data_IF_243501524210
#
_entry.id   IF_243501524210
#
_cell.length_a   1.000
_cell.length_b   1.000
_cell.length_c   1.000
_cell.angle_alpha   90.00
_cell.angle_beta   90.00
_cell.angle_gamma   90.00
#
_symmetry.space_group_name_H-M   'P 1'
#
loop_
_entity.id
_entity.type
_entity.pdbx_description
1 polymer ?
#
# COMPACT_ATOMS: atom_id res chain seq x y z
N UNK A 1 -5.10 8.83 27.55
CA UNK A 1 -4.25 7.52 27.48
C UNK A 1 -3.44 7.50 25.78
N UNK A 2 -4.74 7.43 25.34
CA UNK A 2 -4.41 7.07 24.01
C UNK A 2 -3.37 8.43 23.68
N UNK A 3 -3.54 9.08 23.64
CA UNK A 3 -2.66 10.49 23.02
C UNK A 3 -1.60 10.78 23.56
N UNK A 4 -0.99 9.76 24.57
CA UNK A 4 0.52 9.04 25.52
C UNK A 4 1.28 8.27 24.31
N UNK A 5 0.43 7.69 23.74
CA UNK A 5 1.11 6.47 23.05
C UNK A 5 0.71 6.40 21.38
N UNK A 6 0.29 7.69 20.51
CA UNK A 6 -0.55 7.57 19.42
C UNK A 6 -0.14 8.85 18.56
N UNK A 7 0.70 9.04 17.43
CA UNK A 7 0.85 10.70 16.72
C UNK A 7 -0.48 10.70 16.01
N UNK A 8 -1.24 9.81 15.65
CA UNK A 8 -2.61 10.88 15.45
C UNK A 8 -4.18 9.31 15.76
N UNK A 9 -4.92 9.81 16.46
CA UNK A 9 -6.24 9.20 16.35
C UNK A 9 -7.52 9.67 15.32
N UNK A 10 -8.03 8.51 15.22
CA UNK A 10 -8.85 8.52 14.05
C UNK A 10 -10.38 8.02 14.60
N UNK A 11 -11.20 8.58 14.95
CA UNK A 11 -12.62 7.79 14.88
C UNK A 11 -13.68 6.84 14.12
N UNK A 12 -13.72 5.97 14.02
CA UNK A 12 -14.58 5.12 13.25
C UNK A 12 -15.63 4.86 13.09
N UNK A 13 -16.78 5.29 12.70
CA UNK A 13 -18.04 5.03 13.47
C UNK A 13 -18.06 4.41 14.70
N UNK A 14 -19.74 4.08 14.64
CA UNK A 14 -20.39 3.26 16.35
C UNK A 14 -20.53 2.37 16.76
N UNK A 15 -19.71 1.60 15.23
CA UNK A 15 -19.68 0.06 15.40
C UNK A 15 -18.32 -0.83 15.16
N UNK A 16 -18.47 -1.73 16.07
CA UNK A 16 -16.91 -2.31 16.71
C UNK A 16 -16.59 -2.82 14.82
N UNK A 17 -16.92 -3.15 14.31
CA UNK A 17 -16.51 -3.83 13.64
C UNK A 17 -14.97 -2.37 12.56
N UNK A 18 -15.88 -1.19 12.43
CA UNK A 18 -15.28 -0.38 11.49
C UNK A 18 -13.60 -0.39 11.59
N UNK A 19 -13.19 0.06 13.03
CA UNK A 19 -11.96 -0.29 13.23
C UNK A 19 -11.23 -1.19 12.72
N UNK A 20 -11.65 -2.10 12.92
CA UNK A 20 -10.48 -3.51 12.30
C UNK A 20 -10.80 -3.34 10.62
N UNK A 21 -11.94 -3.21 9.81
CA UNK A 21 -11.91 -3.15 8.48
C UNK A 21 -10.63 -1.71 8.30
N UNK A 22 -10.98 -0.45 8.71
CA UNK A 22 -9.82 0.59 8.40
C UNK A 22 -8.51 0.26 8.38
N UNK A 23 -7.90 -0.63 9.73
CA UNK A 23 -6.85 -1.50 9.87
C UNK A 23 -6.52 -2.47 8.95
N UNK A 24 -7.38 -3.21 8.29
CA UNK A 24 -7.51 -3.77 7.39
C UNK A 24 -6.92 -3.22 6.06
N UNK A 25 -7.71 -2.59 5.75
CA UNK A 25 -7.83 -1.60 4.68
C UNK A 25 -6.05 -0.78 4.56
N UNK A 26 -5.86 -0.23 5.61
CA UNK A 26 -4.82 0.16 5.67
C UNK A 26 -3.45 -0.87 5.67
N UNK A 27 -3.62 -1.78 6.00
CA UNK A 27 -2.07 -2.88 6.11
C UNK A 27 -1.98 -3.63 4.10
N UNK A 28 -3.32 -3.37 3.76
CA UNK A 28 -3.39 -3.88 2.23
C UNK A 28 -2.76 -2.66 1.62
N UNK A 29 -2.87 -1.13 1.74
CA UNK A 29 -2.20 -0.28 1.78
C UNK A 29 -0.90 -0.57 1.48
N UNK A 30 -0.11 -0.56 3.18
CA UNK A 30 1.18 -0.91 3.35
C UNK A 30 1.64 -1.54 2.38
N UNK A 31 0.75 -3.04 2.40
CA UNK A 31 1.57 -4.13 1.42
C UNK A 31 2.12 -3.38 -0.39
N UNK A 32 0.68 -3.24 -0.67
CA UNK A 32 0.61 -3.17 -2.02
C UNK A 32 2.07 -1.83 -2.32
N UNK A 33 2.13 -0.82 -2.00
CA UNK A 33 3.01 -0.08 -2.08
C UNK A 33 4.70 -0.61 -1.80
N UNK A 34 5.04 -1.60 -0.37
CA UNK A 34 6.08 -2.31 -0.80
C UNK A 34 6.31 -3.41 -1.65
N UNK A 35 5.51 -3.89 -2.06
CA UNK A 35 5.26 -4.47 -3.31
C UNK A 35 6.03 -3.73 -4.85
N UNK A 36 4.74 -2.76 -4.63
CA UNK A 36 5.35 -2.06 -5.75
C UNK A 36 6.63 -1.43 -6.05
N UNK A 37 7.46 -1.02 -4.74
CA UNK A 37 8.90 -0.74 -4.32
C UNK A 37 9.62 -2.07 -5.06
N UNK A 38 9.89 -3.00 -4.00
CA UNK A 38 10.35 -4.52 -4.77
C UNK A 38 9.90 -4.94 -6.43
N UNK A 39 9.01 -4.91 -6.66
CA UNK A 39 8.54 -4.66 -8.30
C UNK A 39 9.85 -3.95 -9.45
N UNK A 40 9.44 -2.68 -8.58
CA UNK A 40 10.41 -1.50 -9.57
C UNK A 40 11.47 -1.77 -9.87
N UNK A 41 12.22 -1.78 -8.33
CA UNK A 41 13.69 -1.82 -8.31
C UNK A 41 14.06 -3.22 -9.37
N UNK A 42 13.54 -4.30 -9.03
CA UNK A 42 14.02 -5.61 -10.04
C UNK A 42 13.36 -5.07 -11.54
N UNK A 43 12.83 -4.37 -11.55
CA UNK A 43 12.59 -3.97 -13.44
C UNK A 43 13.63 -3.41 -13.54
N UNK A 44 14.00 -2.61 -12.92
CA UNK A 44 14.87 -1.62 -13.08
C UNK A 44 16.20 -2.28 -13.16
N UNK A 45 16.57 -3.10 -12.43
CA UNK A 45 17.83 -4.16 -12.61
C UNK A 45 18.00 -4.87 -13.83
N UNK A 46 16.22 -5.92 -14.18
CA UNK A 46 16.55 -6.25 -14.99
C UNK A 46 16.58 -6.09 -16.11
N UNK A 47 16.12 -4.81 -16.93
CA UNK A 47 16.80 -3.88 -17.80
C UNK A 47 17.57 -3.17 -17.62
N UNK A 48 18.82 -3.33 -17.08
CA UNK A 48 19.89 -3.15 -17.13
C UNK A 48 19.85 -1.99 -16.51
N UNK A 49 19.55 -0.70 -15.57
CA UNK A 49 19.34 0.51 -15.01
C UNK A 49 19.43 0.15 -13.45
N UNK A 50 20.83 1.14 -13.09
CA UNK A 50 21.09 0.96 -11.53
C UNK A 50 20.13 1.16 -11.06
N UNK A 51 19.21 0.36 -9.88
CA UNK A 51 17.77 0.61 -9.42
C UNK A 51 18.08 1.66 -8.31
N UNK A 52 18.97 1.91 -7.56
CA UNK A 52 19.11 3.54 -6.90
C UNK A 52 18.76 5.03 -7.92
N UNK A 53 18.67 4.47 -9.71
CA UNK A 53 18.47 5.98 -9.79
C UNK A 53 16.32 5.90 -10.55
N UNK A 54 16.02 4.84 -10.05
CA UNK A 54 14.68 4.74 -9.54
C UNK A 54 13.75 5.25 -8.65
N UNK A 55 14.97 5.27 -7.65
CA UNK A 55 14.78 6.82 -6.28
C UNK A 55 14.98 7.85 -6.76
N UNK A 56 16.18 7.86 -7.21
CA UNK A 56 16.51 9.48 -7.29
C UNK A 56 15.65 10.44 -8.89
N UNK A 57 14.85 9.37 -9.30
CA UNK A 57 14.03 9.88 -10.39
C UNK A 57 13.43 10.08 -10.04
N UNK A 58 12.49 9.89 -8.84
CA UNK A 58 11.15 9.83 -8.14
C UNK A 58 11.19 11.06 -6.75
N UNK A 59 12.43 11.27 -6.57
CA UNK A 59 12.38 12.11 -5.74
C UNK A 59 12.09 13.29 -6.13
N UNK A 60 11.09 13.96 -4.94
CA UNK A 60 10.25 15.47 -5.33
C UNK A 60 9.16 14.90 -6.17
N UNK A 61 8.84 13.87 -6.91
CA UNK A 61 7.89 14.14 -7.86
C UNK A 61 6.30 14.10 -7.08
N UNK A 62 5.08 13.63 -8.27
CA UNK A 62 3.92 13.92 -7.08
C UNK A 62 3.95 11.93 -6.84
N UNK A 63 4.37 11.30 -7.64
CA UNK A 63 4.39 9.61 -6.95
C UNK A 63 4.96 9.58 -6.20
N UNK A 64 5.97 10.57 -5.49
CA UNK A 64 6.99 10.09 -4.58
C UNK A 64 6.22 9.77 -2.84
N UNK A 65 7.08 9.14 -1.92
CA UNK A 65 6.63 9.29 -0.86
C UNK A 65 8.08 8.89 0.01
N UNK A 66 8.05 9.71 1.12
CA UNK A 66 8.97 9.35 2.45
C UNK A 66 8.88 7.77 2.91
N UNK A 67 8.16 7.18 2.79
CA UNK A 67 7.87 5.55 2.68
C UNK A 67 8.89 5.22 1.79
N UNK A 68 8.57 5.27 0.52
CA UNK A 68 9.26 4.71 -1.06
C UNK A 68 10.32 5.07 -0.76
N UNK A 69 10.79 6.08 -0.53
CA UNK A 69 11.88 6.03 -0.18
C UNK A 69 13.11 5.78 0.58
N UNK A 70 12.58 5.26 2.15
CA UNK A 70 13.00 4.65 2.97
C UNK A 70 13.15 3.18 2.87
N UNK A 71 11.57 2.76 2.30
CA UNK A 71 11.77 1.27 2.01
C UNK A 71 12.55 0.35 0.74
N UNK A 72 12.80 2.16 -0.42
CA UNK A 72 13.35 1.60 -1.16
C UNK A 72 15.17 1.31 -1.08
N UNK A 73 14.98 2.39 -0.13
CA UNK A 73 17.00 2.42 0.40
C UNK A 73 16.84 1.37 1.06
N UNK A 74 16.22 0.33 2.20
CA UNK A 74 16.52 -0.81 2.61
C UNK A 74 16.65 -1.80 1.50
N UNK A 75 15.51 -1.62 0.66
CA UNK A 75 16.13 -3.08 -0.43
C UNK A 75 17.10 -2.97 -0.75
N UNK A 76 17.52 -2.29 -1.60
CA UNK A 76 18.63 -1.70 -2.20
C UNK A 76 19.93 -2.39 -1.38
N UNK A 77 20.06 -1.74 0.04
CA UNK A 77 21.24 -2.29 1.17
C UNK A 77 21.06 -3.43 1.70
N UNK A 78 19.98 -4.57 1.18
CA UNK A 78 19.83 -5.81 1.29
C UNK A 78 19.17 -6.30 2.96
N UNK A 79 18.55 -4.82 3.33
CA UNK A 79 18.60 -5.17 4.79
C UNK A 79 17.35 -4.95 5.37
N UNK A 80 16.76 -6.25 6.04
CA UNK A 80 15.42 -6.41 6.01
C UNK A 80 15.07 -6.34 7.34
N UNK A 81 15.47 -5.04 7.80
CA UNK A 81 14.83 -4.87 9.65
C UNK A 81 13.54 -5.14 10.01
N UNK A 82 13.35 -6.38 10.47
CA UNK A 82 12.04 -6.50 11.12
C UNK A 82 11.29 -5.33 11.49
N UNK A 83 10.66 -4.51 11.13
CA UNK A 83 9.93 -2.95 11.65
C UNK A 83 8.52 -3.67 11.77
N UNK A 84 7.69 -4.80 10.81
CA UNK A 84 6.74 -5.66 10.85
C UNK A 84 6.76 -6.84 10.40
N UNK A 85 6.33 -7.89 11.25
CA UNK A 85 6.16 -8.85 10.71
C UNK A 85 5.44 -9.23 9.20
N UNK A 86 6.53 -10.03 7.98
CA UNK A 86 5.89 -10.10 6.86
C UNK A 86 4.58 -10.73 6.99
N UNK A 87 5.13 -11.78 7.97
CA UNK A 87 3.37 -12.60 8.33
C UNK A 87 1.94 -12.11 8.52
N UNK A 88 2.44 -11.05 9.71
CA UNK A 88 1.41 -10.40 9.98
C UNK A 88 0.82 -9.48 9.13
N UNK A 89 1.56 -8.84 8.11
CA UNK A 89 0.92 -8.62 7.31
C UNK A 89 0.18 -9.03 5.98
N UNK A 90 1.03 -10.34 5.70
CA UNK A 90 0.07 -11.78 4.97
C UNK A 90 -0.95 -12.01 5.93
N UNK A 91 -0.75 -12.39 6.55
CA UNK A 91 -2.56 -12.93 7.78
C UNK A 91 -3.10 -11.64 7.04
N UNK A 92 -3.10 -10.72 7.35
CA UNK A 92 -3.69 -9.18 7.81
C UNK A 92 -4.17 -9.36 6.13
N UNK A 93 -3.62 -9.27 4.66
CA UNK A 93 -4.26 -9.56 3.58
C UNK A 93 -4.93 -10.96 3.44
N UNK A 94 -4.60 -11.75 3.92
CA UNK A 94 -5.71 -13.03 4.14
C UNK A 94 -6.70 -12.43 4.61
N UNK A 95 -6.84 -12.41 5.86
CA UNK A 95 -8.62 -11.39 6.37
C UNK A 95 -8.58 -10.91 5.56
N UNK A 96 -8.73 -9.95 4.99
CA UNK A 96 -8.91 -8.75 3.69
C UNK A 96 -9.54 -9.24 2.86
N UNK A 97 -8.86 -10.51 2.60
CA UNK A 97 -9.35 -11.38 1.20
C UNK A 97 -10.24 -11.95 1.46
N UNK A 98 -10.36 -12.68 2.76
CA UNK A 98 -11.74 -13.21 2.95
C UNK A 98 -13.28 -12.33 3.21
N UNK A 99 -12.77 -10.95 3.51
CA UNK A 99 -13.56 -10.20 3.87
C UNK A 99 -13.89 -8.96 2.92
N UNK A 100 -13.01 -8.92 1.53
CA UNK A 100 -12.96 -8.04 0.25
C UNK A 100 -13.70 -8.94 -0.93
N UNK A 101 -12.86 -10.53 -1.27
CA UNK A 101 -12.69 -11.04 -1.95
C UNK A 101 -11.69 -10.95 -3.14
N UNK A 102 -11.45 -10.71 -4.13
CA UNK A 102 -10.63 -10.27 -5.50
C UNK A 102 -9.90 -9.07 -5.42
N UNK A 103 -10.22 -7.89 -4.36
CA UNK A 103 -9.79 -6.39 -4.39
C UNK A 103 -8.26 -6.28 -3.66
N UNK A 104 -7.96 -7.37 -3.51
CA UNK A 104 -6.24 -7.33 -3.57
C UNK A 104 -5.09 -7.56 -4.43
N UNK A 105 -5.64 -7.46 -5.78
CA UNK A 105 -4.75 -7.81 -7.06
C UNK A 105 -4.69 -6.12 -7.47
N UNK A 106 -3.68 -4.93 -7.32
CA UNK A 106 -3.30 -3.54 -7.83
C UNK A 106 -4.39 -3.39 -9.06
N UNK A 107 -3.92 -4.11 -10.03
CA UNK A 107 -4.38 -3.83 -11.36
C UNK A 107 -5.85 -4.37 -11.71
N UNK A 108 -6.01 -5.40 -10.77
CA UNK A 108 -7.82 -5.80 -11.45
C UNK A 108 -8.82 -4.65 -10.29
N UNK A 109 -7.92 -4.21 -9.25
CA UNK A 109 -8.52 -3.09 -8.21
C UNK A 109 -8.66 -1.47 -9.10
N UNK A 110 -7.56 -1.35 -9.56
CA UNK A 110 -7.79 -0.24 -10.59
C UNK A 110 -8.98 -0.17 -12.10
N UNK A 111 -8.81 -1.63 -12.50
CA UNK A 111 -9.76 -1.62 -13.32
C UNK A 111 -11.15 -1.84 -12.92
N UNK A 112 -11.57 -2.24 -11.78
CA UNK A 112 -12.81 -2.53 -11.11
C UNK A 112 -13.22 -0.63 -10.50
N UNK A 113 -12.05 -0.21 -9.78
CA UNK A 113 -12.77 1.02 -9.09
C UNK A 113 -12.99 2.05 -10.48
N UNK A 114 -12.41 2.39 -11.39
CA UNK A 114 -12.22 2.92 -12.05
C UNK A 114 -13.71 2.82 -13.31
N UNK A 115 -14.14 1.24 -13.20
CA UNK A 115 -15.22 1.24 -14.29
C UNK A 115 -16.57 0.98 -13.29
N UNK A 116 -16.21 1.31 -11.90
CA UNK A 116 -17.61 1.29 -11.40
C UNK A 116 -17.83 2.99 -10.73
N UNK A 117 -16.99 4.05 -11.03
CA UNK A 117 -17.29 5.37 -11.14
C UNK A 117 -17.65 6.07 -12.17
N UNK A 118 -17.50 4.97 -13.47
CA UNK A 118 -17.73 5.95 -14.73
C UNK A 118 -19.19 5.37 -14.63
N UNK A 119 -19.82 4.72 -14.36
CA UNK A 119 -21.11 4.16 -14.42
C UNK A 119 -22.10 5.15 -13.23
N UNK A 120 -22.12 5.38 -13.00
CA UNK A 120 -22.62 6.35 -11.65
C UNK A 120 -22.57 7.79 -12.22
N UNK A 121 -21.97 8.21 -13.37
CA UNK A 121 -21.47 10.02 -13.94
C UNK A 121 -22.52 10.25 -15.49
N UNK A 122 -22.89 8.91 -15.79
CA UNK A 122 -23.82 8.63 -17.07
C UNK A 122 -25.20 8.78 -17.07
N UNK A 123 -25.66 8.62 -15.89
CA UNK A 123 -27.26 8.89 -15.84
C UNK A 123 -27.92 9.64 -15.19
N UNK A 124 -27.35 10.85 -15.10
CA UNK A 124 -28.03 12.41 -14.98
C UNK A 124 -27.59 12.82 -15.68
N UNK A 125 -28.74 12.75 -17.07
CA UNK A 125 -28.95 14.21 -17.80
C UNK A 125 -30.32 13.70 -18.28
#
# INVERSE_FOLDING_TARGET
>A
MLDAVSSRIVRVGDAVPAASALKLAANAWIATITAGIGQSLTIAERLGVEPALLLRALDGTAPDSAYAQLKGREVLARRFVLQFEVEGILKDVRLARGDAGDLLCPARCTRRALLGRGRRRNGAR
#
